data_IF_516592052955
#
_entry.id   IF_516592052955
#
_cell.length_a   1.000
_cell.length_b   1.000
_cell.length_c   1.000
_cell.angle_alpha   90.00
_cell.angle_beta   90.00
_cell.angle_gamma   90.00
#
_symmetry.space_group_name_H-M   'P 1'
#
loop_
_entity.id
_entity.type
_entity.pdbx_description
1 polymer ?
#
# COMPACT_ATOMS: atom_id res chain seq x y z
N UNK A 1 -6.62 8.70 0.25
CA UNK A 1 -6.69 9.21 1.52
C UNK A 1 -6.77 7.60 2.08
N UNK A 2 -5.65 7.12 3.44
CA UNK A 2 -6.14 6.20 4.01
C UNK A 2 -6.73 4.98 4.31
N UNK A 3 -8.39 5.13 4.34
CA UNK A 3 -9.08 4.57 4.70
C UNK A 3 -9.72 3.68 2.94
N UNK A 4 -9.28 4.36 2.12
CA UNK A 4 -9.71 3.98 0.55
C UNK A 4 -8.16 3.07 0.22
N UNK A 5 -6.95 3.21 0.76
CA UNK A 5 -6.33 2.10 0.35
C UNK A 5 -6.04 0.73 1.45
N UNK A 6 -6.91 1.15 2.72
CA UNK A 6 -7.22 -0.54 3.27
C UNK A 6 -8.67 -0.95 2.57
N UNK A 7 -9.58 -0.01 2.24
CA UNK A 7 -10.26 -0.85 1.21
C UNK A 7 -9.87 -1.63 -0.06
N UNK A 8 -9.27 -1.27 -0.85
CA UNK A 8 -8.70 -1.42 -2.10
C UNK A 8 -7.37 -2.72 -1.92
N UNK A 9 -7.08 -2.51 -0.65
CA UNK A 9 -5.65 -2.90 -0.43
C UNK A 9 -4.71 -2.52 -0.47
N UNK A 10 -3.26 -2.62 0.65
CA UNK A 10 -2.16 -1.56 0.90
C UNK A 10 -1.35 -2.88 -0.15
N UNK A 11 -1.68 -3.89 -0.25
CA UNK A 11 -0.39 -4.21 -1.47
C UNK A 11 -0.87 -3.91 -2.95
N UNK A 12 -2.15 -3.44 -2.83
CA UNK A 12 -2.08 -3.19 -4.69
C UNK A 12 -1.84 -2.11 -4.87
N UNK A 13 -2.01 -1.17 -3.86
CA UNK A 13 -1.56 0.28 -3.85
C UNK A 13 0.00 0.75 -4.02
N UNK A 14 1.08 -0.33 -3.16
CA UNK A 14 2.51 -0.36 -3.10
C UNK A 14 2.87 -0.93 -4.37
N UNK A 15 1.91 -2.16 -5.30
CA UNK A 15 2.83 -2.54 -6.26
C UNK A 15 2.07 -1.68 -7.40
N UNK A 16 1.39 -0.79 -7.68
CA UNK A 16 0.67 0.23 -8.80
C UNK A 16 1.76 1.38 -8.37
N UNK A 17 2.32 2.00 -7.25
CA UNK A 17 3.22 2.89 -7.33
C UNK A 17 4.65 2.99 -7.25
N UNK A 18 4.80 1.13 -7.08
CA UNK A 18 6.32 -0.07 -7.62
C UNK A 18 6.31 0.65 -9.25
N UNK A 19 5.30 0.08 -9.86
CA UNK A 19 5.59 -0.25 -11.42
C UNK A 19 5.59 0.95 -11.74
N UNK A 20 4.67 2.31 -11.22
CA UNK A 20 4.73 3.47 -11.94
C UNK A 20 5.85 4.18 -11.87
N UNK A 21 6.77 4.23 -11.03
CA UNK A 21 7.59 4.60 -10.82
C UNK A 21 9.40 3.58 -11.23
N UNK A 22 8.90 2.96 -11.54
CA UNK A 22 9.66 1.72 -12.14
C UNK A 22 9.69 1.96 -13.81
N UNK A 23 8.31 2.60 -14.62
CA UNK A 23 8.01 3.08 -15.62
C UNK A 23 8.83 4.33 -16.13
N UNK A 24 8.42 5.60 -14.94
CA UNK A 24 8.64 7.00 -15.38
C UNK A 24 9.61 7.12 -14.75
N UNK A 25 10.30 7.03 -13.75
CA UNK A 25 11.12 7.30 -12.74
C UNK A 25 11.26 8.93 -12.16
N UNK A 26 9.57 9.08 -11.75
CA UNK A 26 8.80 10.18 -11.00
C UNK A 26 9.76 9.90 -10.12
N UNK A 27 10.27 11.00 -9.12
CA UNK A 27 10.53 10.92 -7.84
C UNK A 27 8.98 11.03 -6.86
N UNK A 28 7.92 11.05 -7.52
CA UNK A 28 6.51 11.85 -6.68
C UNK A 28 6.27 10.37 -6.77
N UNK A 29 6.74 9.51 -7.57
CA UNK A 29 5.89 8.12 -7.86
C UNK A 29 6.81 7.31 -6.80
N UNK A 30 7.35 7.52 -6.25
CA UNK A 30 8.49 6.32 -5.13
C UNK A 30 7.55 5.70 -4.03
N UNK A 31 7.10 4.67 -4.22
CA UNK A 31 5.93 3.91 -2.94
C UNK A 31 7.04 4.09 -1.92
N UNK A 32 6.59 4.98 -0.51
CA UNK A 32 6.52 5.31 0.58
C UNK A 32 7.43 3.50 1.23
N UNK A 33 8.26 3.54 2.19
CA UNK A 33 9.04 2.27 2.55
C UNK A 33 7.93 2.04 3.70
N UNK A 34 6.89 2.60 4.74
CA UNK A 34 6.10 2.35 5.32
C UNK A 34 5.02 0.94 4.62
N UNK A 35 4.77 1.63 3.48
CA UNK A 35 3.80 0.76 2.76
C UNK A 35 4.40 -0.87 2.46
N UNK A 36 5.61 -0.50 1.92
CA UNK A 36 6.64 -2.04 1.50
C UNK A 36 6.53 -2.68 3.27
N UNK A 37 6.68 -2.11 4.38
CA UNK A 37 6.89 -2.61 5.68
C UNK A 37 5.66 -3.51 6.14
N UNK A 38 4.16 -2.53 5.74
CA UNK A 38 3.46 -3.23 5.76
C UNK A 38 2.48 -4.02 4.93
N UNK A 39 3.09 -4.27 3.71
CA UNK A 39 3.06 -5.71 2.67
C UNK A 39 3.88 -6.67 3.20
N UNK A 40 4.81 -6.29 3.49
CA UNK A 40 5.79 -7.33 4.48
C UNK A 40 5.30 -8.02 5.97
N UNK A 41 4.34 -7.34 6.53
CA UNK A 41 3.68 -7.62 7.65
C UNK A 41 2.33 -8.31 7.09
N UNK A 42 2.20 -8.98 6.36
CA UNK A 42 0.50 -8.82 5.78
C UNK A 42 -0.43 -7.61 6.14
N UNK A 43 -0.61 -6.73 6.73
CA UNK A 43 -1.36 -5.47 6.70
C UNK A 43 -1.82 -5.17 5.87
N UNK A 44 -2.62 -5.39 4.83
CA UNK A 44 -2.95 -5.77 3.62
C UNK A 44 -4.64 -4.99 3.44
N UNK A 45 -5.28 -3.94 4.72
CA UNK A 45 -6.43 -3.48 4.98
C UNK A 45 -7.36 -4.23 5.67
N UNK A 46 -8.72 -4.46 5.23
CA UNK A 46 -10.15 -4.84 5.71
C UNK A 46 -9.95 -5.93 5.17
N UNK A 47 -9.32 -6.82 4.31
CA UNK A 47 -9.28 -8.15 3.76
C UNK A 47 -8.64 -9.41 4.89
N UNK A 48 -7.61 -8.71 5.38
CA UNK A 48 -6.40 -9.01 6.38
C UNK A 48 -6.43 -8.14 8.30
N UNK A 49 -7.95 -8.28 8.25
CA UNK A 49 -7.92 -7.22 8.97
C UNK A 49 -7.61 -6.54 9.78
N UNK A 50 -6.28 -6.08 9.58
CA UNK A 50 -5.52 -4.80 9.42
C UNK A 50 -4.71 -4.11 8.19
N UNK A 51 -4.87 -2.70 8.58
CA UNK A 51 -3.99 -2.15 7.55
C UNK A 51 -3.34 -1.16 8.05
N UNK A 52 -3.95 0.58 7.74
CA UNK A 52 -3.75 1.39 8.20
C UNK A 52 -4.50 1.44 9.47
N UNK A 53 -5.56 1.09 9.68
CA UNK A 53 -6.85 0.54 10.63
C UNK A 53 -6.45 -0.96 10.97
N UNK A 54 -6.94 -1.32 12.36
CA UNK A 54 -7.44 -2.61 12.71
C UNK A 54 -9.09 -2.68 12.23
N UNK A 55 -9.47 -3.61 11.67
CA UNK A 55 -10.85 -3.84 11.25
C UNK A 55 -11.52 -4.78 12.40
N UNK A 56 -12.33 -4.76 12.64
CA UNK A 56 -13.29 -6.07 13.46
C UNK A 56 -13.95 -6.82 12.53
#
# INVERSE_FOLDING_TARGET
>A
PLTLADFTGVDIVYFVASAMYEQTKDPALIPPTLLQKMVAAGWLGRKTGKGFYEYK
#
